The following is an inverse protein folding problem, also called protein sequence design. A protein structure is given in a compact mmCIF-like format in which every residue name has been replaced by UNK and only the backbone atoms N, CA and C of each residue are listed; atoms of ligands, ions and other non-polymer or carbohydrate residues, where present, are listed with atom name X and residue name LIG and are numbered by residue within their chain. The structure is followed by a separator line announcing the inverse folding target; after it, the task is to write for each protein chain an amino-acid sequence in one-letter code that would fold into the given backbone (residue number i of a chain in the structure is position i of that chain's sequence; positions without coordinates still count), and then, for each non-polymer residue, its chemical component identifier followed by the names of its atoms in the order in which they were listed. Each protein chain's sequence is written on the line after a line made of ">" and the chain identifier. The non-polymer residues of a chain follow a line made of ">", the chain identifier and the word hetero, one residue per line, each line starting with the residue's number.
data_IF_425688146345
#
_entry.id   IF_425688146345
#
_cell.length_a   1.000
_cell.length_b   1.000
_cell.length_c   1.000
_cell.angle_alpha   90.00
_cell.angle_beta   90.00
_cell.angle_gamma   90.00
#
_symmetry.space_group_name_H-M   'P 1'
#
loop_
_entity.id
_entity.type
_entity.pdbx_description
1 polymer ?
#
# COMPACT_ATOMS: atom_id res chain seq x y z
N UNK A 1 -13.15 5.80 16.99
CA UNK A 1 -12.91 4.76 15.86
C UNK A 1 -12.03 4.66 15.18
N UNK A 2 -11.88 3.24 15.39
CA UNK A 2 -9.89 2.62 14.89
C UNK A 2 -10.03 3.24 13.60
N UNK A 3 -9.04 3.29 13.38
CA UNK A 3 -8.14 3.81 12.31
C UNK A 3 -7.95 2.41 11.26
N UNK A 4 -8.68 2.41 9.90
CA UNK A 4 -8.29 1.04 8.83
C UNK A 4 -6.75 0.57 9.32
N UNK A 5 -6.69 -1.57 9.32
CA UNK A 5 -5.28 -1.62 8.97
C UNK A 5 -4.75 -1.21 7.49
N UNK A 6 -3.09 -0.59 8.26
CA UNK A 6 -2.81 -0.27 7.25
C UNK A 6 -2.12 -1.96 6.83
N UNK A 7 -1.97 -2.62 5.13
CA UNK A 7 -0.23 -3.10 5.13
C UNK A 7 0.51 -2.81 4.06
N UNK A 8 1.93 -2.72 4.11
CA UNK A 8 2.64 -2.08 3.50
C UNK A 8 3.61 -3.39 3.21
N UNK A 9 3.95 -2.98 1.57
CA UNK A 9 4.50 -4.37 0.77
C UNK A 9 5.95 -3.36 0.59
N UNK A 10 6.84 -3.76 1.00
CA UNK A 10 8.54 -3.22 0.41
C UNK A 10 9.18 -3.79 -0.93
N UNK A 11 8.53 -4.56 -1.68
CA UNK A 11 8.51 -5.19 -2.82
C UNK A 11 9.80 -5.37 -3.27
N UNK A 12 10.33 -6.53 -2.14
CA UNK A 12 11.54 -6.88 -2.07
C UNK A 12 12.33 -7.71 -2.99
N UNK A 13 11.20 -8.52 -3.69
CA UNK A 13 11.61 -9.19 -4.90
C UNK A 13 11.48 -8.42 -6.19
N UNK A 14 10.45 -8.26 -6.66
CA UNK A 14 9.99 -8.10 -7.67
C UNK A 14 10.75 -6.36 -8.17
N UNK A 15 10.93 -5.75 -7.44
CA UNK A 15 11.85 -4.36 -7.58
C UNK A 15 10.91 -3.63 -7.89
N UNK A 16 9.57 -3.57 -8.86
CA UNK A 16 8.68 -3.15 -9.23
C UNK A 16 8.59 -1.57 -9.24
N UNK A 17 8.39 -1.12 -7.65
CA UNK A 17 7.87 -0.02 -7.34
C UNK A 17 9.21 0.39 -6.84
N UNK A 18 9.16 2.18 -7.30
CA UNK A 18 10.79 2.81 -7.19
C UNK A 18 11.15 3.00 -5.60
N UNK A 19 12.53 3.33 -5.73
CA UNK A 19 12.86 2.86 -4.68
C UNK A 19 12.53 4.18 -3.34
N UNK A 20 12.50 5.26 -4.05
CA UNK A 20 12.47 6.41 -3.83
C UNK A 20 10.75 6.68 -2.82
N UNK A 21 9.86 5.83 -3.85
CA UNK A 21 8.64 5.89 -3.38
C UNK A 21 8.46 5.59 -1.91
N UNK A 22 8.93 3.88 -2.02
CA UNK A 22 8.29 2.89 -1.03
C UNK A 22 9.08 3.50 0.50
N UNK A 23 10.71 4.14 0.11
CA UNK A 23 11.09 4.80 1.51
C UNK A 23 10.20 5.51 1.72
N UNK A 24 9.96 6.60 1.33
CA UNK A 24 9.45 8.09 1.85
C UNK A 24 7.91 6.98 2.29
N UNK A 25 7.19 6.24 1.80
CA UNK A 25 6.00 6.00 2.35
C UNK A 25 6.40 5.12 3.96
N UNK A 26 7.11 4.52 3.66
CA UNK A 26 7.70 3.56 4.68
C UNK A 26 7.92 4.93 5.93
N UNK A 27 9.01 5.59 5.77
CA UNK A 27 9.25 6.62 6.93
C UNK A 27 8.34 7.95 6.83
N UNK A 28 6.94 7.91 6.14
CA UNK A 28 5.68 9.00 6.30
C UNK A 28 4.66 8.10 7.51
N UNK A 29 4.71 6.73 7.09
CA UNK A 29 4.48 6.24 7.90
C UNK A 29 4.56 5.65 9.43
N UNK A 30 6.04 5.52 9.46
CA UNK A 30 6.35 5.75 10.62
C UNK A 30 6.37 6.93 11.66
N UNK A 31 6.75 8.05 10.84
CA UNK A 31 6.39 9.20 11.47
C UNK A 31 5.17 9.19 12.29
N UNK A 32 4.32 9.11 11.14
CA UNK A 32 2.67 9.15 11.48
C UNK A 32 2.07 8.57 13.28
N UNK A 33 2.82 7.49 13.47
CA UNK A 33 2.71 6.54 14.76
C UNK A 33 1.59 5.85 14.27
N UNK A 34 0.97 5.47 13.03
CA UNK A 34 -0.04 4.50 12.87
C UNK A 34 0.13 3.17 12.85
N UNK A 35 -0.34 2.61 13.49
CA UNK A 35 -0.22 0.98 13.27
C UNK A 35 -0.40 0.28 11.92
N UNK A 36 1.02 -0.42 11.44
CA UNK A 36 0.53 -0.65 10.21
C UNK A 36 1.43 -1.61 10.40
N UNK A 37 1.18 -2.74 9.01
CA UNK A 37 2.19 -3.99 9.22
C UNK A 37 2.92 -4.04 7.92
N UNK A 38 4.32 -4.56 7.62
CA UNK A 38 5.09 -3.91 6.98
C UNK A 38 5.69 -5.81 6.40
N UNK A 39 5.14 -5.99 5.23
CA UNK A 39 5.85 -7.20 4.51
C UNK A 39 7.08 -7.46 3.33
N UNK A 40 7.85 -8.03 3.43
CA UNK A 40 9.36 -8.26 2.40
C UNK A 40 8.41 -8.58 0.94
N UNK A 41 7.50 -9.36 0.82
CA UNK A 41 6.67 -9.21 -0.67
C UNK A 41 5.53 -9.82 -1.13
N UNK A 42 4.53 -8.87 -0.92
CA UNK A 42 3.21 -10.05 -0.86
C UNK A 42 3.55 -10.93 -2.36
N UNK A 43 4.04 -10.70 -3.29
CA UNK A 43 4.33 -11.88 -4.73
C UNK A 43 5.16 -13.49 -4.25
N UNK A 44 5.89 -13.22 -3.18
CA UNK A 44 6.20 -14.59 -2.65
C UNK A 44 5.65 -15.47 -1.23
N UNK A 45 4.51 -14.31 -0.53
CA UNK A 45 3.53 -14.76 -0.31
C UNK A 45 2.98 -15.79 -0.59
N UNK A 46 2.08 -15.17 -1.48
CA UNK A 46 1.26 -15.43 -2.42
C UNK A 46 1.77 -16.81 -2.95
N UNK A 47 2.72 -16.63 -3.81
CA UNK A 47 3.43 -17.78 -4.11
C UNK A 47 3.49 -19.51 -2.86
N UNK A 48 3.52 -18.81 -2.45
CA UNK A 48 3.53 -19.74 -0.86
C UNK A 48 2.72 -20.46 -0.16
N UNK A 49 0.91 -19.13 -1.14
CA UNK A 49 -0.01 -19.50 -0.30
C UNK A 49 -0.07 -19.22 0.75
N UNK A 50 0.70 -18.38 1.66
CA UNK A 50 0.77 -18.01 3.05
C UNK A 50 -0.40 -17.60 3.51
N UNK A 51 -0.93 -18.36 4.89
CA UNK A 51 -1.90 -18.17 5.57
C UNK A 51 -2.36 -16.82 6.03
N UNK A 52 -1.51 -16.03 6.52
CA UNK A 52 -1.66 -14.99 6.62
C UNK A 52 -2.28 -13.68 5.90
N UNK A 53 -2.17 -14.35 4.46
CA UNK A 53 -2.78 -13.11 3.00
C UNK A 53 -4.60 -13.75 3.22
N UNK A 54 -4.68 -14.64 4.01
CA UNK A 54 -5.99 -14.94 4.34
C UNK A 54 -6.65 -14.06 5.83
N UNK A 55 -5.71 -13.95 6.75
CA UNK A 55 -6.35 -12.75 7.53
C UNK A 55 -6.34 -11.57 7.33
N UNK A 56 -5.42 -10.91 6.46
CA UNK A 56 -5.28 -9.43 5.75
C UNK A 56 -6.82 -9.47 5.08
N UNK A 57 -7.15 -10.80 4.10
CA UNK A 57 -8.05 -10.34 3.04
C UNK A 57 -9.72 -10.44 4.11
N UNK A 58 -9.64 -10.66 5.23
CA UNK A 58 -11.17 -10.66 6.27
C UNK A 58 -11.15 -9.85 6.90
N UNK A 59 -9.77 -8.59 6.79
CA UNK A 59 -9.66 -7.27 7.82
C UNK A 59 -10.63 -6.39 6.99
N UNK A 60 -12.08 -5.58 7.44
CA UNK A 60 -12.74 -4.73 7.52
C UNK A 60 -11.73 -3.48 6.91
N UNK A 61 -12.25 -2.88 6.02
CA UNK A 61 -11.31 -1.26 5.34
C UNK A 61 -9.44 -1.33 5.12
N UNK A 62 -9.36 -2.73 5.21
CA UNK A 62 -8.09 -3.08 4.82
C UNK A 62 -7.57 -2.08 3.81
N UNK A 63 -6.47 -0.99 4.03
CA UNK A 63 -5.74 -0.14 3.28
C UNK A 63 -4.27 -0.74 2.78
N UNK A 64 -3.80 -1.08 1.34
CA UNK A 64 -3.13 -1.65 1.00
C UNK A 64 -1.74 -1.35 0.19
N UNK A 65 -0.81 -0.65 1.50
CA UNK A 65 0.28 -0.10 0.14
C UNK A 65 1.20 -1.13 -0.74
N UNK A 66 1.31 -0.86 -2.10
CA UNK A 66 1.46 -2.23 -2.73
C UNK A 66 1.98 -1.72 -4.46
N UNK A 67 2.17 -2.50 -4.93
CA UNK A 67 2.61 -2.29 -6.90
C UNK A 67 1.46 -2.20 -7.45
N UNK A 68 0.86 -2.65 -8.67
CA UNK A 68 -0.42 -2.48 -8.99
C UNK A 68 -1.92 -3.19 -8.57
N UNK A 69 -3.08 -2.34 -8.08
CA UNK A 69 -4.00 -2.55 -7.90
C UNK A 69 -4.73 -4.68 -8.17
N UNK A 70 -4.63 -4.32 -9.13
CA UNK A 70 -5.28 -6.00 -10.51
C UNK A 70 -3.91 -6.60 -10.03
N UNK A 71 -2.27 -6.47 -9.54
CA UNK A 71 -1.39 -7.69 -9.20
C UNK A 71 -1.64 -7.86 -7.93
N UNK A 72 -2.15 -6.94 -7.27
CA UNK A 72 -2.61 -7.51 -5.55
C UNK A 72 -3.65 -8.34 -5.38
N UNK A 73 -4.73 -7.90 -6.19
CA UNK A 73 -6.08 -8.63 -6.23
C UNK A 73 -5.53 -10.13 -6.57
N UNK A 74 -5.00 -10.25 -7.73
CA UNK A 74 -4.64 -11.38 -8.71
C UNK A 74 -3.52 -12.38 -7.70
N UNK A 75 -2.69 -11.68 -6.85
CA UNK A 75 -1.68 -11.96 -6.03
C UNK A 75 -2.44 -12.98 -4.77
N UNK A 76 -3.29 -12.38 -4.29
CA UNK A 76 -4.68 -12.84 -2.88
C UNK A 76 -5.56 -13.71 -3.21
N UNK A 77 -5.86 -13.91 -4.70
CA UNK A 77 -6.78 -14.97 -5.92
C UNK A 77 -6.36 -16.02 -5.72
N UNK A 78 -4.35 -15.98 -6.30
CA UNK A 78 -3.86 -17.34 -6.20
C UNK A 78 -3.36 -17.58 -5.00
N UNK A 79 -3.38 -17.33 -3.89
CA UNK A 79 -3.25 -18.02 -2.36
C UNK A 79 -4.57 -18.58 -2.05
N UNK A 80 -5.49 -18.31 -2.69
CA UNK A 80 -6.90 -18.82 -2.35
C UNK A 80 -7.93 -17.93 -1.66
N UNK A 81 -7.18 -16.83 -1.29
CA UNK A 81 -7.97 -15.83 -0.39
C UNK A 81 -8.17 -14.48 -1.30
N UNK A 82 -9.10 -14.67 -1.92
CA UNK A 82 -9.65 -13.23 -2.74
C UNK A 82 -9.84 -11.78 -2.20
N UNK A 83 -9.37 -10.64 -2.51
CA UNK A 83 -10.25 -9.76 -2.34
C UNK A 83 -11.13 -8.94 -2.72
N UNK A 84 -12.04 -8.67 -1.68
CA UNK A 84 -13.24 -7.96 -2.20
C UNK A 84 -13.51 -6.08 -2.53
N UNK A 85 -13.63 -5.82 -3.74
CA UNK A 85 -13.66 -4.70 -3.59
C UNK A 85 -14.65 -3.51 -2.50
N UNK A 86 -15.26 -4.07 -1.80
CA UNK A 86 -15.95 -3.69 -0.59
C UNK A 86 -14.86 -3.30 0.73
N UNK A 87 -14.31 -4.70 0.35
CA UNK A 87 -13.71 -4.31 2.02
C UNK A 87 -12.02 -3.92 1.83
N UNK A 88 -11.22 -3.78 0.73
CA UNK A 88 -10.15 -3.26 0.47
C UNK A 88 -9.59 -2.02 -0.20
N UNK A 89 -8.84 -1.06 0.18
CA UNK A 89 -8.36 0.00 -0.80
C UNK A 89 -7.08 -0.24 -1.34
N UNK A 90 -6.39 -0.43 -2.19
CA UNK A 90 -5.21 -0.70 -2.90
C UNK A 90 -4.43 0.23 -3.53
N UNK A 91 -3.57 1.26 -2.36
CA UNK A 91 -2.66 2.12 -3.05
C UNK A 91 -1.85 1.99 -4.04
N UNK A 92 -1.30 2.41 -4.69
CA UNK A 92 -0.47 2.47 -5.92
C UNK A 92 0.43 3.00 -6.33
N UNK A 93 1.67 2.34 -5.40
CA UNK A 93 2.97 2.78 -5.08
C UNK A 93 3.81 3.16 -6.56
N UNK A 94 3.46 2.49 -7.47
CA UNK A 94 4.33 2.71 -8.93
C UNK A 94 3.64 4.23 -9.73
N UNK A 95 2.46 4.52 -9.43
CA UNK A 95 1.75 5.64 -10.10
C UNK A 95 1.98 6.66 -9.33
N UNK A 96 1.90 6.65 -8.19
CA UNK A 96 1.70 7.32 -7.33
C UNK A 96 3.03 7.67 -6.36
N UNK A 97 3.36 9.14 -6.43
CA UNK A 97 4.06 9.40 -5.60
C UNK A 97 4.13 9.47 -4.07
N UNK A 98 5.54 9.29 -2.98
CA UNK A 98 5.26 9.16 -1.70
C UNK A 98 4.43 9.70 -0.60
N UNK A 99 4.04 11.20 -1.22
CA UNK A 99 2.87 12.21 -0.50
C UNK A 99 1.88 11.62 -0.63
N UNK A 100 1.50 11.15 -1.74
CA UNK A 100 0.16 11.06 -2.42
C UNK A 100 -0.52 9.55 -2.13
N UNK A 101 0.64 8.97 -2.17
CA UNK A 101 0.75 7.68 -1.36
C UNK A 101 0.01 7.42 0.25
N UNK A 102 0.90 8.09 0.87
CA UNK A 102 0.55 8.22 2.28
C UNK A 102 -0.63 9.06 2.08
N UNK A 103 -1.45 10.38 1.74
CA UNK A 103 -2.27 10.94 2.18
C UNK A 103 -3.63 9.55 1.54
N UNK A 104 -3.06 9.17 0.60
CA UNK A 104 -4.55 8.16 0.19
C UNK A 104 -4.84 7.05 2.07
N UNK A 105 -3.18 6.24 2.19
CA UNK A 105 -3.51 5.43 3.60
C UNK A 105 -3.64 5.98 4.91
N UNK A 106 -3.13 7.35 4.82
CA UNK A 106 -3.56 7.71 6.46
C UNK A 106 -5.30 8.63 6.53
N UNK A 107 -5.88 8.52 5.02
CA UNK A 107 -7.08 9.08 5.23
C UNK A 107 -7.66 10.74 5.53
N UNK A 108 -6.83 11.93 4.53
CA UNK A 108 -6.81 13.14 4.56
C UNK A 108 -7.42 13.09 3.41
N UNK A 109 -8.90 14.28 3.47
CA UNK A 109 -9.13 14.46 2.28
C UNK A 109 -8.55 15.64 1.56
N UNK A 110 -7.79 15.29 0.38
CA UNK A 110 -7.54 15.86 -0.46
C UNK A 110 -7.18 17.71 -0.22
N UNK A 111 -6.07 17.71 0.47
CA UNK A 111 -5.16 18.79 0.56
C UNK A 111 -4.64 19.17 -0.44
N UNK A 112 -4.67 20.26 -1.36
CA UNK A 112 -4.20 21.10 -2.63
C UNK A 112 -2.67 20.61 -2.96
N UNK A 113 -2.89 19.63 -4.15
CA UNK A 113 -1.58 19.87 -4.67
C UNK A 113 -1.50 21.25 -5.31
N UNK A 114 -0.45 22.15 -4.11
CA UNK A 114 0.21 23.05 -4.97
C UNK A 114 1.57 22.95 -5.81
N UNK A 115 1.40 23.40 -6.31
CA UNK A 115 1.84 23.21 -7.63
C UNK A 115 2.53 24.28 -7.57
N UNK A 116 4.20 24.39 -6.85
CA UNK A 116 4.80 25.33 -6.38
C UNK A 116 5.51 24.99 -7.73
N UNK A 117 5.57 25.77 -9.34
CA UNK A 117 6.63 25.39 -9.85
C UNK A 117 8.04 26.69 -9.45
N UNK A 118 8.44 26.00 -9.34
CA UNK A 118 9.80 26.84 -9.50
C UNK A 118 10.22 27.49 -10.97
N UNK A 119 9.92 28.38 -11.45
CA UNK A 119 11.22 29.21 -12.00
C UNK A 119 11.66 30.71 -11.51
N UNK A 120 12.61 30.79 -11.06
CA UNK A 120 13.69 31.62 -11.15
C UNK A 120 14.40 31.73 -12.41
N UNK A 121 14.75 33.27 -12.53
CA UNK A 121 15.52 34.25 -13.51
C UNK A 121 15.07 35.09 -14.87
#
# INVERSE_FOLDING_TARGET
>A
MSSPPILYCRCAYAKVVPKEVKDGVLEQLVESGVAFESVADLCNMSAKRDPTLACYAQQPGLKIAACYPRAVKWLFAAAGSPLTEENVEIVNMRTLNADESCAQLLGEPSGEADNTTQETE
#
